data_IF_724869068138
#
_entry.id   IF_724869068138
#
_cell.length_a   1.000
_cell.length_b   1.000
_cell.length_c   1.000
_cell.angle_alpha   90.00
_cell.angle_beta   90.00
_cell.angle_gamma   90.00
#
_symmetry.space_group_name_H-M   'P 1'
#
loop_
_entity.id
_entity.type
_entity.pdbx_description
1 polymer ?
#
# COMPACT_ATOMS: atom_id res chain seq x y z
N UNK A 1 19.57 -34.21 11.14
CA UNK A 1 19.72 -32.98 11.19
C UNK A 1 18.11 -32.36 10.78
N UNK A 2 17.62 -31.70 11.31
CA UNK A 2 16.11 -31.15 11.33
C UNK A 2 15.95 -29.84 10.35
N UNK A 3 15.83 -29.82 9.13
CA UNK A 3 15.83 -29.13 8.19
C UNK A 3 14.25 -27.42 9.00
N UNK A 4 15.12 -27.16 9.22
CA UNK A 4 14.06 -26.14 9.83
C UNK A 4 13.54 -24.97 8.94
N UNK A 5 12.52 -25.48 7.71
CA UNK A 5 12.27 -24.56 6.79
C UNK A 5 11.36 -23.35 7.10
N UNK A 6 12.16 -22.59 7.18
CA UNK A 6 11.69 -20.66 7.39
C UNK A 6 10.90 -20.88 6.68
N UNK A 7 9.54 -20.95 6.86
CA UNK A 7 8.02 -20.46 6.22
C UNK A 7 8.70 -18.68 5.68
N UNK A 8 8.93 -18.21 4.75
CA UNK A 8 8.98 -17.25 4.39
C UNK A 8 7.70 -16.59 5.31
N UNK A 9 7.52 -15.71 5.79
CA UNK A 9 6.05 -15.24 6.36
C UNK A 9 6.01 -14.87 5.04
N UNK A 10 4.38 -15.54 4.47
CA UNK A 10 3.54 -15.31 3.21
C UNK A 10 2.87 -14.27 3.67
N UNK A 11 2.75 -13.06 5.10
CA UNK A 11 2.09 -11.87 5.27
C UNK A 11 3.25 -10.67 5.53
N UNK A 12 3.13 -9.50 5.54
CA UNK A 12 3.61 -8.26 5.56
C UNK A 12 3.47 -7.93 7.10
N UNK A 13 4.70 -7.84 7.74
CA UNK A 13 4.86 -7.14 8.95
C UNK A 13 3.22 -6.13 9.30
N UNK A 14 2.92 -6.17 10.61
CA UNK A 14 1.74 -5.30 10.84
C UNK A 14 2.10 -3.66 11.33
N UNK A 15 3.23 -3.45 11.33
CA UNK A 15 4.50 -2.41 11.40
C UNK A 15 3.75 -1.54 9.74
N UNK A 16 3.27 -1.91 8.88
CA UNK A 16 2.99 -1.43 7.26
C UNK A 16 1.51 -1.26 7.63
N UNK A 17 1.49 0.34 7.28
CA UNK A 17 0.42 0.90 7.10
C UNK A 17 -0.68 0.20 6.03
N UNK A 18 -1.95 -0.20 6.45
CA UNK A 18 -2.65 -0.17 5.12
C UNK A 18 -2.92 1.02 4.16
N UNK A 19 -3.05 1.15 3.09
CA UNK A 19 -3.52 2.33 2.15
C UNK A 19 -4.80 2.75 2.44
N UNK A 20 -5.17 3.73 2.40
CA UNK A 20 -5.90 4.61 2.53
C UNK A 20 -6.62 5.02 1.02
N UNK A 21 -8.02 4.81 1.30
CA UNK A 21 -8.42 4.98 -0.41
C UNK A 21 -8.55 6.33 -0.88
N UNK A 22 -8.65 6.98 0.39
CA UNK A 22 -8.36 8.51 0.15
C UNK A 22 -7.02 8.90 -0.15
N UNK A 23 -6.29 8.16 0.03
CA UNK A 23 -4.58 8.73 -0.48
C UNK A 23 -3.77 10.15 0.73
N UNK A 24 -4.37 9.88 1.76
CA UNK A 24 -3.57 10.81 2.50
C UNK A 24 -2.68 10.01 2.77
N UNK A 25 -2.51 8.89 3.54
CA UNK A 25 -1.06 8.10 3.68
C UNK A 25 -0.34 8.08 2.83
N UNK A 26 -0.38 7.82 1.14
CA UNK A 26 0.18 7.83 0.13
C UNK A 26 1.66 7.50 0.97
N UNK A 27 1.99 8.66 1.00
CA UNK A 27 3.62 9.15 1.14
C UNK A 27 4.47 7.74 1.65
N UNK A 28 3.51 7.84 2.71
CA UNK A 28 4.48 7.38 4.13
C UNK A 28 4.22 5.33 3.67
N UNK A 29 2.79 5.42 3.24
CA UNK A 29 2.42 3.73 2.38
C UNK A 29 3.67 2.96 1.57
N UNK A 30 4.22 4.33 0.15
CA UNK A 30 4.64 3.55 -0.54
C UNK A 30 6.04 3.27 -0.10
N UNK A 31 6.41 4.32 0.75
CA UNK A 31 8.34 3.96 0.60
C UNK A 31 7.92 2.70 2.10
N UNK A 32 7.28 2.34 3.29
CA UNK A 32 7.03 1.47 4.03
C UNK A 32 6.57 0.13 3.04
N UNK A 33 5.71 -0.04 2.04
CA UNK A 33 6.03 -1.56 1.41
C UNK A 33 6.59 -1.37 0.92
N UNK A 34 7.37 -0.93 -0.13
CA UNK A 34 8.85 -1.03 -1.02
C UNK A 34 9.89 -1.49 0.01
N UNK A 35 10.15 -0.97 1.21
CA UNK A 35 11.29 -1.04 2.24
C UNK A 35 10.75 -3.06 2.61
N UNK A 36 9.57 -2.70 2.79
CA UNK A 36 9.34 -4.54 3.39
C UNK A 36 9.09 -5.14 1.69
N UNK A 37 8.68 -5.27 1.07
CA UNK A 37 9.24 -6.13 -0.51
C UNK A 37 10.35 -6.33 -0.71
N UNK A 38 11.18 -5.03 -0.56
CA UNK A 38 12.93 -4.98 -1.26
C UNK A 38 13.29 -6.30 0.60
N UNK A 39 13.12 -5.89 1.50
CA UNK A 39 13.52 -7.01 2.39
C UNK A 39 13.32 -8.38 2.47
N UNK A 40 11.71 -8.68 1.51
CA UNK A 40 11.67 -9.84 1.22
C UNK A 40 11.98 -10.28 -0.08
N UNK A 41 12.81 -9.31 -1.25
CA UNK A 41 13.47 -10.17 -1.81
C UNK A 41 12.32 -10.01 -3.12
N UNK A 42 11.26 -9.44 -3.15
CA UNK A 42 10.30 -9.43 -4.03
C UNK A 42 10.53 -8.39 -5.18
N UNK A 43 10.93 -7.37 -4.76
CA UNK A 43 10.83 -6.09 -4.87
C UNK A 43 11.08 -5.77 -6.84
N UNK A 44 11.86 -7.18 -7.25
CA UNK A 44 11.91 -6.92 -8.65
C UNK A 44 11.03 -7.58 -9.64
N UNK A 45 9.94 -7.59 -9.09
CA UNK A 45 8.29 -7.88 -9.81
C UNK A 45 7.79 -6.83 -9.78
N UNK A 46 7.95 -5.48 -8.98
CA UNK A 46 7.20 -4.60 -8.96
C UNK A 46 7.45 -3.20 -9.90
N UNK A 47 9.00 -3.75 -10.00
CA UNK A 47 10.31 -2.49 -11.05
C UNK A 47 10.32 -3.03 -12.18
N UNK A 48 9.80 -4.34 -12.54
CA UNK A 48 10.44 -4.69 -13.72
C UNK A 48 11.35 -5.72 -14.00
N UNK A 49 12.49 -5.14 -13.06
CA UNK A 49 13.70 -5.71 -12.92
C UNK A 49 13.87 -7.53 -12.86
N UNK A 50 12.76 -8.35 -12.25
CA UNK A 50 12.88 -9.56 -12.34
C UNK A 50 12.23 -10.09 -14.13
N UNK A 51 12.97 -10.35 -14.65
CA UNK A 51 12.96 -10.31 -15.77
C UNK A 51 12.66 -11.91 -16.22
N UNK A 52 11.33 -12.88 -16.03
CA UNK A 52 11.37 -14.05 -16.68
C UNK A 52 12.36 -14.47 -17.49
N UNK A 53 13.04 -15.80 -17.19
CA UNK A 53 14.35 -15.96 -18.11
C UNK A 53 13.34 -16.28 -19.55
N UNK A 54 13.91 -15.30 -20.18
CA UNK A 54 13.60 -15.18 -21.68
C UNK A 54 12.87 -16.20 -22.39
N UNK A 55 11.69 -15.96 -22.85
CA UNK A 55 11.33 -17.80 -23.48
C UNK A 55 12.33 -18.49 -24.27
N UNK A 56 12.68 -19.21 -23.48
CA UNK A 56 13.19 -20.47 -23.59
C UNK A 56 14.07 -20.10 -25.09
N UNK A 57 15.25 -20.18 -24.99
CA UNK A 57 16.14 -19.57 -25.76
C UNK A 57 15.94 -21.34 -27.06
N UNK A 58 15.01 -21.09 -28.05
CA UNK A 58 14.96 -22.16 -28.49
C UNK A 58 16.23 -21.99 -29.75
N UNK A 59 16.85 -23.05 -28.95
CA UNK A 59 18.21 -22.99 -29.40
C UNK A 59 18.20 -23.72 -30.48
N UNK A 60 18.34 -22.61 -31.91
CA UNK A 60 18.06 -23.25 -33.16
C UNK A 60 19.51 -23.69 -34.02
N UNK A 61 19.75 -24.88 -33.52
CA UNK A 61 20.82 -25.44 -34.42
C UNK A 61 20.34 -25.61 -35.58
N UNK A 62 20.58 -24.74 -36.71
CA UNK A 62 20.66 -25.35 -38.28
C UNK A 62 21.87 -26.06 -38.32
N UNK A 63 21.36 -27.09 -38.40
CA UNK A 63 22.52 -28.32 -38.84
C UNK A 63 21.67 -29.02 -40.31
N UNK A 64 21.60 -28.65 -41.55
CA UNK A 64 21.73 -28.82 -43.04
C UNK A 64 20.07 -28.52 -43.20
N UNK A 65 19.43 -27.45 -42.71
CA UNK A 65 18.60 -27.23 -43.28
C UNK A 65 17.31 -27.67 -42.22
N UNK A 66 17.66 -28.55 -41.38
CA UNK A 66 16.57 -28.69 -40.72
C UNK A 66 16.76 -28.25 -39.13
N UNK A 67 15.40 -27.68 -38.72
CA UNK A 67 15.82 -26.90 -37.38
C UNK A 67 14.95 -27.65 -36.33
N UNK A 68 16.16 -28.10 -35.31
CA UNK A 68 15.53 -29.27 -34.44
C UNK A 68 15.73 -28.35 -33.07
N UNK A 69 14.49 -28.14 -32.44
CA UNK A 69 13.48 -27.33 -31.40
C UNK A 69 13.65 -28.38 -30.39
N UNK A 70 15.16 -27.84 -29.45
CA UNK A 70 15.13 -28.81 -27.97
C UNK A 70 14.65 -28.56 -27.29
N UNK A 71 13.38 -29.06 -26.60
CA UNK A 71 12.37 -29.03 -25.34
C UNK A 71 13.27 -28.27 -24.70
N UNK A 72 12.77 -27.47 -23.29
CA UNK A 72 13.30 -26.82 -21.90
C UNK A 72 14.13 -27.87 -21.30
N UNK A 73 15.06 -27.65 -20.65
CA UNK A 73 15.62 -28.40 -19.64
C UNK A 73 14.86 -28.25 -18.31
N UNK A 74 15.25 -29.12 -17.25
CA UNK A 74 14.40 -29.16 -16.54
C UNK A 74 14.72 -27.82 -15.55
N UNK A 75 16.18 -27.44 -15.61
CA UNK A 75 16.44 -26.87 -14.85
C UNK A 75 15.65 -24.78 -15.13
N UNK A 76 15.64 -24.99 -16.49
CA UNK A 76 14.59 -23.70 -17.27
C UNK A 76 13.07 -23.41 -16.73
N UNK A 77 12.40 -24.77 -17.15
CA UNK A 77 11.22 -25.19 -16.02
C UNK A 77 10.96 -24.63 -14.65
N UNK A 78 11.99 -24.97 -13.98
CA UNK A 78 12.01 -24.81 -12.35
C UNK A 78 11.96 -23.42 -12.41
N UNK A 79 12.68 -22.75 -12.62
CA UNK A 79 13.16 -21.26 -12.57
C UNK A 79 12.04 -20.12 -13.36
N UNK A 80 11.01 -20.80 -14.51
CA UNK A 80 10.00 -20.59 -14.56
C UNK A 80 8.72 -20.74 -13.26
N UNK A 81 8.85 -22.17 -13.33
CA UNK A 81 8.23 -22.01 -12.28
C UNK A 81 8.11 -21.58 -10.81
N UNK A 82 9.15 -20.98 -10.37
CA UNK A 82 9.69 -19.85 -8.94
C UNK A 82 9.28 -18.55 -9.58
N UNK A 83 9.97 -17.97 -10.56
CA UNK A 83 9.01 -17.19 -11.30
C UNK A 83 7.77 -17.21 -11.07
N UNK A 84 6.76 -17.51 -11.72
CA UNK A 84 5.05 -17.32 -11.14
C UNK A 84 5.21 -17.82 -9.89
N UNK A 85 5.53 -18.23 -8.90
CA UNK A 85 5.09 -18.72 -7.73
C UNK A 85 5.71 -16.76 -7.03
N UNK A 86 6.79 -16.64 -7.18
CA UNK A 86 7.46 -15.54 -6.60
C UNK A 86 6.37 -14.42 -7.10
N UNK A 87 6.17 -14.42 -8.44
CA UNK A 87 4.77 -13.49 -8.57
C UNK A 87 3.46 -13.12 -8.58
N UNK A 88 2.97 -14.06 -8.32
CA UNK A 88 1.79 -14.98 -7.43
C UNK A 88 1.59 -13.94 -5.76
N UNK A 89 2.99 -14.60 -5.09
CA UNK A 89 3.42 -14.48 -3.52
C UNK A 89 3.20 -12.88 -3.67
N UNK A 90 4.05 -12.21 -4.46
CA UNK A 90 4.11 -10.56 -4.48
C UNK A 90 2.70 -9.77 -4.75
N UNK A 91 1.99 -10.64 -5.57
CA UNK A 91 0.45 -10.10 -5.85
C UNK A 91 -0.71 -10.34 -4.59
N UNK A 92 -0.38 -12.04 -3.98
CA UNK A 92 -0.86 -11.89 -2.47
C UNK A 92 -0.14 -10.62 -1.14
N UNK A 93 0.77 -10.16 -1.17
CA UNK A 93 1.21 -9.00 -0.64
C UNK A 93 1.16 -8.14 -0.55
N UNK A 94 0.88 -7.48 -1.98
CA UNK A 94 0.17 -6.19 -2.02
C UNK A 94 -1.15 -6.18 -2.09
N UNK A 95 -2.18 -6.90 -2.14
CA UNK A 95 -3.85 -7.35 -2.06
C UNK A 95 -3.92 -7.22 -0.67
N UNK A 96 -3.25 -7.94 0.49
CA UNK A 96 -2.99 -7.34 1.90
C UNK A 96 -3.25 -6.11 2.49
N UNK A 97 -2.51 -5.25 2.20
CA UNK A 97 -2.33 -3.32 2.11
C UNK A 97 -3.10 -2.87 1.35
N UNK A 98 -3.78 -3.12 0.44
CA UNK A 98 -4.29 -2.11 -0.54
C UNK A 98 -6.26 -2.18 -0.32
N UNK A 99 -6.96 -1.04 -0.42
CA UNK A 99 -8.62 -0.87 -0.12
C UNK A 99 -9.27 -2.00 -0.84
N UNK A 100 -10.14 -2.27 -0.86
CA UNK A 100 -11.07 -2.72 -1.80
C UNK A 100 -11.35 -2.42 -2.70
N UNK A 101 -11.45 -0.85 -3.01
CA UNK A 101 -11.72 -0.66 -3.86
C UNK A 101 -10.50 -0.26 -4.98
N UNK A 102 -9.34 -0.20 -4.42
CA UNK A 102 -8.22 0.12 -5.42
C UNK A 102 -8.02 -1.32 -5.54
N UNK A 103 -8.46 -2.04 -5.07
CA UNK A 103 -8.13 -3.65 -5.49
C UNK A 103 -9.21 -3.88 -6.89
N UNK A 104 -10.35 -3.58 -6.66
CA UNK A 104 -11.56 -3.96 -8.02
C UNK A 104 -10.97 -3.32 -9.23
N UNK A 105 -10.21 -2.37 -8.90
CA UNK A 105 -9.53 -1.28 -10.27
C UNK A 105 -8.22 -1.98 -10.95
N UNK A 106 -7.85 -3.10 -10.08
CA UNK A 106 -6.07 -3.31 -10.37
C UNK A 106 -6.41 -4.57 -10.82
N UNK A 107 -7.48 -5.77 -9.97
CA UNK A 107 -7.53 -6.55 -10.45
C UNK A 107 -7.34 -7.60 -11.70
N UNK A 108 -8.04 -6.96 -12.39
CA UNK A 108 -7.61 -7.49 -13.97
C UNK A 108 -6.28 -7.50 -14.65
N UNK A 109 -5.47 -6.74 -13.98
CA UNK A 109 -3.98 -6.76 -14.66
C UNK A 109 -3.03 -7.84 -14.39
N UNK A 110 -2.58 -8.18 -15.49
CA UNK A 110 -2.17 -9.47 -14.99
C UNK A 110 -0.44 -9.76 -14.48
N UNK A 111 0.23 -8.40 -14.42
CA UNK A 111 1.37 -8.58 -13.74
C UNK A 111 1.05 -7.75 -12.25
N UNK A 112 2.03 -8.18 -11.80
CA UNK A 112 1.98 -7.14 -10.04
C UNK A 112 2.41 -6.23 -10.29
N UNK A 113 3.58 -5.40 -11.30
CA UNK A 113 4.37 -4.18 -12.28
C UNK A 113 3.14 -3.39 -12.30
N UNK A 114 1.98 -3.75 -13.63
CA UNK A 114 0.70 -3.33 -13.83
C UNK A 114 0.00 -2.72 -12.77
N UNK A 115 0.09 -3.63 -11.72
CA UNK A 115 -0.96 -3.23 -10.62
C UNK A 115 -0.32 -1.81 -10.19
N UNK A 116 1.01 -2.37 -9.89
CA UNK A 116 1.72 -1.37 -8.88
C UNK A 116 1.76 0.31 -9.51
N UNK A 117 1.99 0.10 -10.86
CA UNK A 117 2.06 1.62 -11.97
C UNK A 117 0.72 1.85 -11.98
N UNK A 118 -0.39 1.00 -11.82
CA UNK A 118 -1.84 1.88 -12.13
C UNK A 118 -1.96 2.32 -10.10
N UNK A 119 -1.56 1.65 -9.44
CA UNK A 119 -1.75 1.89 -8.00
C UNK A 119 -1.24 3.69 -7.94
N UNK A 120 0.27 3.83 -8.15
CA UNK A 120 1.01 4.92 -8.37
C UNK A 120 0.69 5.94 -8.86
N UNK A 121 -0.08 5.69 -10.27
CA UNK A 121 -0.79 6.84 -10.90
C UNK A 121 -2.06 7.51 -10.31
N UNK A 122 -2.55 6.41 -9.74
CA UNK A 122 -3.88 6.78 -9.17
C UNK A 122 -4.06 7.66 -7.71
N UNK A 123 -2.74 7.27 -7.26
CA UNK A 123 -2.42 8.04 -5.56
C UNK A 123 -1.83 9.32 -5.88
N UNK A 124 -0.79 9.17 -6.99
CA UNK A 124 0.45 10.35 -7.18
C UNK A 124 -1.22 11.45 -7.90
N UNK A 125 -2.59 10.65 -8.06
CA UNK A 125 -2.77 12.50 -8.26
C UNK A 125 -4.13 12.31 -7.44
N UNK A 126 -4.21 11.31 -7.03
CA UNK A 126 -5.32 11.75 -5.67
C UNK A 126 -4.26 12.50 -4.89
N UNK A 127 -3.32 12.74 -4.28
CA UNK A 127 -2.65 13.59 -3.15
C UNK A 127 -2.30 14.78 -4.05
N UNK A 128 -2.22 15.03 -5.29
CA UNK A 128 -2.33 16.48 -5.93
C UNK A 128 -3.39 17.19 -6.04
N UNK A 129 -4.47 16.10 -5.76
CA UNK A 129 -5.71 17.03 -5.38
C UNK A 129 -6.33 17.12 -4.34
N UNK A 130 -5.65 16.71 -3.73
CA UNK A 130 -5.91 16.56 -1.44
C UNK A 130 -4.84 17.51 -1.39
N UNK A 131 -3.93 18.05 -2.02
CA UNK A 131 -3.22 19.31 -2.10
C UNK A 131 -3.45 20.57 -2.11
N UNK A 132 -3.97 20.40 -3.72
CA UNK A 132 -4.87 21.83 -3.93
C UNK A 132 -6.25 22.13 -3.19
N UNK A 133 -6.96 21.30 -2.85
CA UNK A 133 -7.84 21.24 -2.13
C UNK A 133 -7.25 22.32 -0.80
N UNK A 134 -6.68 21.47 -0.30
CA UNK A 134 -5.97 22.34 1.15
C UNK A 134 -5.42 23.39 1.14
N UNK A 135 -4.98 23.75 0.13
CA UNK A 135 -4.44 25.33 -0.42
C UNK A 135 -5.15 25.83 -0.67
N UNK A 136 -6.29 25.80 -1.42
CA UNK A 136 -7.75 26.69 -1.78
C UNK A 136 -8.10 27.30 -0.12
N UNK A 137 -8.44 25.79 0.29
CA UNK A 137 -9.13 26.19 1.92
C UNK A 137 -8.21 27.31 2.67
N UNK A 138 -6.97 27.05 2.39
CA UNK A 138 -6.08 27.79 3.08
C UNK A 138 -6.04 29.15 3.01
N UNK A 139 -6.60 29.21 1.32
CA UNK A 139 -6.53 30.44 1.18
C UNK A 139 -7.39 31.28 1.11
N UNK A 140 -8.47 30.33 1.69
CA UNK A 140 -10.11 31.19 1.90
C UNK A 140 -10.34 31.49 3.41
N UNK A 141 -9.53 30.91 3.81
CA UNK A 141 -9.40 30.99 6.09
C UNK A 141 -9.28 32.24 5.85
N UNK A 142 -10.42 33.21 6.43
CA UNK A 142 -10.47 35.02 6.49
C UNK A 142 -10.43 34.91 8.40
N UNK A 143 -9.22 35.62 9.19
CA UNK A 143 -9.73 35.97 9.70
C UNK A 143 -10.49 36.81 10.28
N UNK A 144 -11.32 37.10 11.35
CA UNK A 144 -13.01 38.22 11.37
C UNK A 144 -11.77 38.78 12.28
N UNK A 145 -12.13 40.42 11.81
CA UNK A 145 -11.15 41.62 12.96
C UNK A 145 -10.88 41.99 14.03
N UNK A 146 -11.58 40.76 14.62
CA UNK A 146 -11.20 40.86 16.28
C UNK A 146 -11.24 39.12 16.71
N UNK A 147 -10.79 38.27 15.49
CA UNK A 147 -10.42 36.73 16.30
C UNK A 147 -9.40 36.56 16.95
N UNK A 148 -9.12 35.65 17.96
CA UNK A 148 -8.07 35.41 17.85
C UNK A 148 -7.52 33.98 17.02
N UNK A 149 -6.29 34.63 16.79
CA UNK A 149 -5.22 33.54 15.90
C UNK A 149 -5.15 32.26 16.37
N UNK A 150 -5.33 32.07 17.89
CA UNK A 150 -4.41 30.81 17.95
C UNK A 150 -5.98 29.79 18.19
N UNK A 151 -7.49 30.11 17.62
CA UNK A 151 -8.70 29.67 16.71
C UNK A 151 -8.40 29.39 15.65
N UNK A 152 -7.84 29.89 14.93
CA UNK A 152 -7.24 29.67 13.34
C UNK A 152 -6.44 28.90 13.13
N UNK A 153 -6.04 28.12 13.74
CA UNK A 153 -4.42 27.39 13.44
C UNK A 153 -5.19 25.90 13.73
N UNK A 154 -6.92 25.44 14.19
CA UNK A 154 -6.46 23.81 14.61
C UNK A 154 -7.80 23.99 13.37
N UNK A 155 -7.82 23.71 12.53
CA UNK A 155 -9.43 23.43 11.67
C UNK A 155 -9.88 21.62 11.98
N UNK A 156 -10.74 22.07 13.47
CA UNK A 156 -11.47 20.94 13.42
C UNK A 156 -10.73 19.18 14.13
N UNK A 157 -9.55 19.56 15.20
CA UNK A 157 -9.46 18.65 16.10
C UNK A 157 -11.46 18.47 16.71
N UNK A 158 -11.98 17.30 16.75
CA UNK A 158 -13.13 17.37 17.30
C UNK A 158 -13.05 18.01 18.92
N UNK A 159 -14.17 18.96 18.96
CA UNK A 159 -15.00 19.44 20.26
C UNK A 159 -15.86 18.43 20.92
N UNK A 160 -14.57 17.48 21.78
CA UNK A 160 -15.25 17.31 22.96
C UNK A 160 -15.84 18.32 23.91
N UNK A 161 -17.56 18.15 23.30
CA UNK A 161 -18.30 19.25 24.28
C UNK A 161 -18.48 18.25 25.81
N UNK A 162 -17.17 19.10 26.56
CA UNK A 162 -17.30 18.98 27.97
C UNK A 162 -18.31 19.42 28.80
N UNK A 163 -19.89 19.05 28.49
CA UNK A 163 -20.93 19.15 29.09
C UNK A 163 -21.17 17.85 29.73
N UNK A 164 -20.57 17.72 30.96
CA UNK A 164 -21.24 16.72 31.67
C UNK A 164 -20.13 16.96 32.59
N UNK A 165 -20.52 18.63 33.58
CA UNK A 165 -20.07 18.62 34.91
C UNK A 165 -20.96 18.21 35.43
N UNK A 166 -21.31 16.83 36.54
CA UNK A 166 -22.27 16.83 37.52
C UNK A 166 -22.58 17.74 38.35
N UNK A 167 -23.47 18.27 38.56
CA UNK A 167 -23.83 19.30 39.57
C UNK A 167 -23.82 18.90 41.03
N UNK A 168 -22.77 19.37 42.03
CA UNK A 168 -22.57 18.79 43.45
C UNK A 168 -24.41 18.80 44.03
N UNK A 169 -24.62 17.91 44.98
CA UNK A 169 -25.87 18.02 45.73
C UNK A 169 -25.56 18.80 46.62
N UNK A 170 -26.52 20.04 46.51
CA UNK A 170 -26.70 20.92 47.83
C UNK A 170 -27.05 20.11 49.33
N UNK A 171 -26.31 20.37 49.96
CA UNK A 171 -26.85 19.36 51.40
C UNK A 171 -27.64 20.45 51.84
N UNK A 172 -28.94 20.09 52.30
CA UNK A 172 -30.32 20.80 52.76
C UNK A 172 -29.76 20.22 54.10
N UNK A 173 -29.24 21.19 55.44
CA UNK A 173 -29.37 20.96 56.34
C UNK A 173 -30.91 21.34 57.06
N UNK A 174 -31.23 20.37 57.57
CA UNK A 174 -32.81 20.69 58.48
C UNK A 174 -32.21 20.88 59.83
N UNK A 175 -33.05 22.05 60.15
CA UNK A 175 -33.44 22.42 61.51
C UNK A 175 -34.57 21.77 61.71
N UNK A 176 -34.20 21.46 63.24
CA UNK A 176 -34.76 20.60 64.30
C UNK A 176 -35.86 21.57 65.19
N UNK A 177 -37.41 21.24 64.69
CA UNK A 177 -37.99 21.61 66.28
C UNK A 177 -38.71 20.41 66.55
#
# INVERSE_FOLDING_TARGET
MSVTTTSLSDSLPSSIPKLDASGLNWAIFSVCFEDAIQAKGFWGHFDGTSTCPSALPVSITEVDGNITTSPPSDVEIAAVDKLDKDEHLAKSLLTQKIPDSTLMCVHNKCTVLERWESIVTEYTEKRAYAQTDLRGRFLELKCPDKGNVQYFTLPHIVRVDSKDSPSSPRTVLGQSE
#
